data_IF_887158338882
#
_entry.id   IF_887158338882
#
_cell.length_a   1.000
_cell.length_b   1.000
_cell.length_c   1.000
_cell.angle_alpha   90.00
_cell.angle_beta   90.00
_cell.angle_gamma   90.00
#
_symmetry.space_group_name_H-M   'P 1'
#
loop_
_entity.id
_entity.type
_entity.pdbx_description
1 polymer ?
#
# COMPACT_ATOMS: atom_id res chain seq x y z
N UNK A 1 4.10 4.84 -9.66
CA UNK A 1 5.29 4.25 -9.85
C UNK A 1 5.41 3.51 -8.75
N UNK A 2 6.74 2.75 -8.68
CA UNK A 2 7.05 1.40 -8.07
C UNK A 2 8.32 1.95 -7.03
N UNK A 3 8.82 2.52 -6.59
CA UNK A 3 10.25 2.97 -5.61
C UNK A 3 10.26 1.82 -4.61
N UNK A 4 11.91 1.76 -4.79
CA UNK A 4 12.41 0.64 -3.98
C UNK A 4 12.87 1.05 -2.88
N UNK A 5 13.31 0.67 -1.72
CA UNK A 5 13.35 1.14 -0.55
C UNK A 5 15.28 1.91 -0.37
N UNK A 6 16.12 1.88 -1.49
CA UNK A 6 17.01 2.76 -1.65
C UNK A 6 16.47 4.07 -2.21
N UNK A 7 15.86 4.34 -2.88
CA UNK A 7 14.75 5.48 -3.54
C UNK A 7 14.24 6.14 -2.59
N UNK A 8 13.90 5.27 -1.92
CA UNK A 8 12.67 5.63 -1.20
C UNK A 8 13.52 6.85 0.16
N UNK A 9 14.36 5.88 0.23
CA UNK A 9 15.41 6.51 1.31
C UNK A 9 16.36 7.71 0.73
N UNK A 10 16.88 8.12 -0.38
CA UNK A 10 17.06 9.39 -0.99
C UNK A 10 15.83 10.77 -1.32
N UNK A 11 14.80 9.94 -1.59
CA UNK A 11 13.57 10.93 -1.42
C UNK A 11 13.25 11.70 -0.10
N UNK A 12 13.32 10.86 1.09
CA UNK A 12 13.39 11.05 2.20
C UNK A 12 14.29 12.42 2.72
N UNK A 13 16.12 11.41 1.93
CA UNK A 13 16.42 12.86 2.54
C UNK A 13 16.19 14.00 1.75
N UNK A 14 16.19 14.05 0.34
CA UNK A 14 15.62 15.09 -0.19
C UNK A 14 14.68 15.94 0.28
N UNK A 15 13.29 14.93 0.82
CA UNK A 15 12.71 16.72 1.42
C UNK A 15 12.81 16.78 3.04
N UNK A 16 14.04 15.95 3.75
CA UNK A 16 14.06 16.61 4.46
C UNK A 16 15.52 17.91 3.89
N UNK A 17 15.93 17.35 3.29
CA UNK A 17 16.94 19.40 2.85
C UNK A 17 16.18 19.94 2.02
N UNK A 18 14.92 20.04 1.23
CA UNK A 18 13.82 20.99 1.47
C UNK A 18 12.98 21.60 2.52
N UNK A 19 13.11 20.71 3.73
CA UNK A 19 12.30 21.25 4.67
C UNK A 19 13.60 22.22 5.36
N UNK A 20 14.75 21.87 5.51
CA UNK A 20 15.71 22.51 5.56
C UNK A 20 16.27 24.06 5.55
N UNK A 21 15.33 24.05 4.36
CA UNK A 21 15.69 25.26 3.65
C UNK A 21 16.88 25.18 2.79
N UNK A 22 17.17 24.49 2.35
CA UNK A 22 18.81 23.74 1.89
C UNK A 22 18.34 25.01 -0.02
N UNK A 23 19.33 25.97 -0.27
CA UNK A 23 18.90 26.60 -1.84
C UNK A 23 19.90 25.97 -3.01
N UNK A 24 20.38 25.22 -2.63
CA UNK A 24 21.63 24.72 -3.72
C UNK A 24 22.03 23.17 -3.36
N UNK A 25 21.78 22.16 -4.53
CA UNK A 25 23.04 20.86 -3.27
C UNK A 25 23.66 20.27 -4.76
N UNK A 26 25.29 19.85 -4.55
CA UNK A 26 25.91 19.41 -5.69
C UNK A 26 26.02 18.19 -5.19
N UNK A 27 26.56 17.30 -7.14
CA UNK A 27 26.43 16.06 -7.24
C UNK A 27 26.96 15.32 -6.10
N UNK A 28 28.33 15.85 -5.81
CA UNK A 28 29.26 15.22 -5.05
C UNK A 28 28.56 14.64 -2.92
N UNK A 29 28.14 15.94 -2.92
CA UNK A 29 27.46 16.04 -2.08
C UNK A 29 26.10 14.94 -1.53
N UNK A 30 25.39 15.12 -2.73
CA UNK A 30 24.30 14.13 -3.25
C UNK A 30 24.77 12.64 -3.23
N UNK A 31 25.83 12.05 -3.61
CA UNK A 31 26.39 11.01 -3.72
C UNK A 31 26.59 10.64 -2.31
N UNK A 32 27.35 11.15 -1.87
CA UNK A 32 27.39 10.99 -0.32
C UNK A 32 26.52 11.01 0.50
N UNK A 33 25.42 11.64 0.59
CA UNK A 33 24.31 11.47 1.42
C UNK A 33 23.49 10.34 0.92
N UNK A 34 23.15 10.14 -0.15
CA UNK A 34 22.40 9.08 -0.82
C UNK A 34 23.10 7.58 -1.01
N UNK A 35 24.11 7.88 -0.15
CA UNK A 35 25.25 6.48 -0.39
C UNK A 35 25.03 5.43 -1.30
N UNK A 36 24.84 5.93 -2.95
CA UNK A 36 24.68 5.26 -4.03
C UNK A 36 25.86 5.46 -5.08
N UNK A 37 25.69 4.46 -5.91
CA UNK A 37 26.98 4.78 -7.21
C UNK A 37 26.53 5.89 -7.93
N UNK A 38 27.76 6.17 -8.56
CA UNK A 38 27.22 7.59 -9.70
C UNK A 38 25.89 6.71 -10.63
N UNK A 39 26.15 6.11 -11.60
CA UNK A 39 25.15 5.48 -12.55
C UNK A 39 23.42 5.62 -11.85
N UNK A 40 23.26 5.27 -10.41
CA UNK A 40 22.38 4.78 -9.64
C UNK A 40 22.20 6.30 -9.59
N UNK A 41 22.89 6.91 -9.16
CA UNK A 41 22.10 8.55 -8.61
C UNK A 41 21.82 9.24 -10.11
N UNK A 42 22.35 9.10 -11.28
CA UNK A 42 22.08 9.49 -12.84
C UNK A 42 20.46 8.93 -13.01
N UNK A 43 20.12 7.79 -13.19
CA UNK A 43 19.20 7.01 -13.16
C UNK A 43 18.07 7.45 -11.69
N UNK A 44 18.30 7.87 -11.04
CA UNK A 44 17.65 8.17 -9.51
C UNK A 44 16.95 9.71 -9.68
N UNK A 45 18.13 10.62 -10.19
CA UNK A 45 17.62 11.70 -10.69
C UNK A 45 16.51 12.19 -11.61
N UNK A 46 17.09 11.74 -12.82
CA UNK A 46 16.00 11.85 -13.62
C UNK A 46 15.03 10.98 -13.66
N UNK A 47 14.63 9.84 -12.84
CA UNK A 47 12.93 9.41 -12.24
C UNK A 47 12.40 10.83 -11.66
N UNK A 48 13.71 11.43 -10.33
CA UNK A 48 12.79 12.22 -9.74
C UNK A 48 12.38 13.54 -10.54
N UNK A 49 13.35 14.09 -11.04
CA UNK A 49 12.74 15.18 -12.20
C UNK A 49 11.51 14.81 -12.86
N UNK A 50 11.20 13.82 -13.95
CA UNK A 50 9.92 13.01 -14.03
C UNK A 50 8.89 13.59 -13.64
N UNK A 51 8.59 12.79 -11.80
CA UNK A 51 8.09 13.65 -11.30
C UNK A 51 7.66 14.80 -10.40
N UNK A 52 8.76 15.52 -10.66
CA UNK A 52 8.68 17.18 -10.52
C UNK A 52 9.16 17.42 -8.94
N UNK A 53 10.05 16.54 -8.96
CA UNK A 53 10.75 16.08 -6.98
C UNK A 53 11.74 17.86 -7.41
N UNK A 54 12.23 18.67 -8.28
CA UNK A 54 13.09 19.37 -8.36
C UNK A 54 12.81 21.00 -9.22
N UNK A 55 12.73 21.62 -8.78
CA UNK A 55 12.44 22.98 -9.92
C UNK A 55 13.33 23.70 -10.56
N UNK A 56 14.59 23.41 -10.29
CA UNK A 56 15.30 23.15 -11.26
C UNK A 56 16.96 22.17 -11.12
N UNK A 57 17.06 22.38 -12.59
CA UNK A 57 18.37 21.01 -12.27
C UNK A 57 19.23 22.10 -13.01
N UNK A 58 20.54 22.30 -12.77
CA UNK A 58 21.42 22.80 -13.22
C UNK A 58 22.55 21.91 -13.82
N UNK A 59 23.13 22.31 -15.03
CA UNK A 59 24.38 21.26 -15.50
C UNK A 59 23.77 20.14 -16.48
N UNK A 60 23.89 19.25 -16.97
CA UNK A 60 24.22 17.90 -17.70
C UNK A 60 22.51 17.72 -18.16
N UNK A 61 23.12 17.94 -19.66
CA UNK A 61 22.77 17.70 -21.10
C UNK A 61 22.53 16.23 -21.46
N UNK A 62 23.89 15.64 -20.91
CA UNK A 62 24.70 14.47 -21.29
C UNK A 62 24.18 13.54 -20.40
N UNK A 63 24.06 12.13 -20.31
CA UNK A 63 23.36 10.81 -19.47
C UNK A 63 24.38 10.94 -18.11
N UNK A 64 25.23 11.64 -18.68
CA UNK A 64 26.82 11.25 -17.62
C UNK A 64 26.75 12.08 -16.62
N UNK A 65 26.13 13.64 -17.03
CA UNK A 65 26.67 14.49 -16.19
C UNK A 65 25.07 15.44 -15.65
N UNK A 66 24.10 14.56 -15.67
CA UNK A 66 22.82 14.77 -15.34
C UNK A 66 22.63 15.36 -13.99
N UNK A 67 22.13 16.62 -13.22
CA UNK A 67 22.04 16.86 -11.90
C UNK A 67 23.50 17.06 -11.58
N UNK A 68 24.32 17.96 -11.84
CA UNK A 68 25.43 18.48 -11.37
C UNK A 68 25.49 19.34 -10.19
N UNK A 69 24.25 20.19 -10.41
CA UNK A 69 23.65 21.29 -9.05
C UNK A 69 21.81 21.03 -8.99
N UNK A 70 21.32 21.19 -8.45
CA UNK A 70 20.02 20.89 -8.05
C UNK A 70 19.33 21.77 -7.14
N UNK A 71 18.26 22.02 -6.61
CA UNK A 71 17.39 22.85 -6.11
C UNK A 71 16.28 21.86 -5.33
N UNK A 72 16.05 20.93 -4.54
CA UNK A 72 14.58 20.52 -3.97
C UNK A 72 14.17 21.33 -3.87
N UNK A 73 13.03 20.49 -4.73
CA UNK A 73 11.51 21.26 -4.99
C UNK A 73 10.26 20.97 -3.94
N UNK A 74 9.61 21.60 -3.66
CA UNK A 74 7.69 21.14 -3.17
C UNK A 74 7.42 19.32 -3.21
N UNK A 75 7.84 19.09 -4.88
CA UNK A 75 7.51 17.97 -5.25
C UNK A 75 8.06 16.64 -4.54
N UNK A 76 8.69 16.57 -4.19
CA UNK A 76 9.77 15.81 -3.21
C UNK A 76 9.00 15.00 -1.97
N UNK A 77 8.70 16.58 -1.16
CA UNK A 77 7.71 16.09 0.07
C UNK A 77 6.37 15.67 0.03
N UNK A 78 6.25 16.25 -1.54
CA UNK A 78 4.28 15.56 -1.99
C UNK A 78 4.98 14.09 -2.57
N UNK A 79 5.89 13.48 -3.12
CA UNK A 79 6.21 12.25 -3.28
C UNK A 79 6.24 11.15 -2.11
N UNK A 80 7.25 11.86 -1.39
CA UNK A 80 7.30 11.38 -0.03
C UNK A 80 6.30 10.83 0.86
N UNK A 81 5.12 11.83 0.66
CA UNK A 81 3.96 11.94 1.75
C UNK A 81 3.01 10.51 0.66
N UNK A 82 2.97 10.54 -0.64
CA UNK A 82 2.31 9.42 -1.57
C UNK A 82 2.98 8.42 -1.02
N UNK A 83 3.78 8.02 -0.99
CA UNK A 83 4.98 6.72 -0.83
C UNK A 83 4.48 6.23 0.90
N UNK A 84 4.43 7.12 1.56
CA UNK A 84 4.31 6.79 2.99
C UNK A 84 2.67 6.55 2.91
N UNK A 85 1.63 6.90 2.30
CA UNK A 85 0.24 7.02 2.48
C UNK A 85 -0.31 5.30 2.16
N UNK A 86 0.84 5.21 1.08
CA UNK A 86 0.75 4.00 0.36
C UNK A 86 1.09 2.62 1.05
N UNK A 87 2.16 2.83 1.67
CA UNK A 87 2.74 1.86 2.35
C UNK A 87 1.75 1.54 3.79
N UNK A 88 1.70 3.20 4.45
CA UNK A 88 0.50 2.88 5.50
C UNK A 88 -1.09 1.83 4.93
N UNK A 89 -1.36 1.97 4.02
CA UNK A 89 -2.21 1.47 3.17
C UNK A 89 -2.24 0.34 3.44
N UNK A 90 -0.59 -0.39 2.87
CA UNK A 90 -0.51 -1.47 2.51
C UNK A 90 -0.11 -2.35 3.84
N UNK A 91 0.12 -1.74 4.89
CA UNK A 91 0.02 -2.32 6.30
C UNK A 91 -1.30 -2.50 6.89
N UNK A 92 -2.27 -1.54 6.34
CA UNK A 92 -3.58 -2.30 7.24
C UNK A 92 -4.06 -3.77 6.45
N UNK A 93 -3.83 -4.51 7.57
CA UNK A 93 -4.30 -5.80 7.19
C UNK A 93 -5.40 -6.42 6.34
N UNK A 94 -5.22 -6.40 4.93
CA UNK A 94 -6.84 -6.96 4.06
C UNK A 94 -7.66 -6.95 4.86
N UNK A 95 -8.65 -6.46 4.56
CA UNK A 95 -9.81 -6.78 6.10
C UNK A 95 -10.82 -8.22 5.81
N UNK A 96 -10.86 -8.86 6.85
CA UNK A 96 -10.81 -10.45 6.62
C UNK A 96 -12.14 -10.62 5.74
N UNK A 97 -13.22 -10.02 5.20
CA UNK A 97 -14.05 -9.62 4.34
C UNK A 97 -13.31 -9.06 3.13
N UNK A 98 -12.74 -8.81 3.23
CA UNK A 98 -12.09 -8.77 1.48
C UNK A 98 -11.68 -9.70 1.18
N UNK A 99 -10.69 -10.58 2.04
CA UNK A 99 -10.08 -11.90 1.55
C UNK A 99 -10.59 -12.63 1.29
N UNK A 100 -12.00 -12.41 1.79
CA UNK A 100 -12.92 -14.04 1.86
C UNK A 100 -13.99 -13.62 0.57
N UNK A 101 -14.39 -11.70 0.13
CA UNK A 101 -14.57 -11.89 -1.26
C UNK A 101 -13.88 -12.27 -2.02
N UNK A 102 -12.47 -12.31 -1.80
CA UNK A 102 -11.69 -12.66 -3.20
C UNK A 102 -11.72 -14.03 -3.33
N UNK A 103 -11.58 -14.55 -2.03
CA UNK A 103 -11.59 -16.35 -2.38
C UNK A 103 -12.88 -16.55 -2.71
N UNK A 104 -13.74 -16.61 -2.23
CA UNK A 104 -15.26 -16.66 -2.51
C UNK A 104 -15.28 -16.81 -4.44
N UNK A 105 -15.03 -15.39 -4.79
CA UNK A 105 -14.50 -15.29 -6.09
C UNK A 105 -13.70 -16.33 -7.23
N UNK A 106 -12.99 -16.57 -6.56
CA UNK A 106 -11.68 -17.41 -7.24
C UNK A 106 -11.93 -19.25 -6.92
N UNK A 107 -13.25 -19.74 -6.40
CA UNK A 107 -13.60 -20.74 -5.92
C UNK A 107 -15.44 -21.03 -5.60
N UNK A 108 -16.11 -20.53 -6.23
CA UNK A 108 -17.57 -20.94 -6.15
C UNK A 108 -18.39 -22.18 -5.58
N UNK A 109 -17.17 -23.27 -5.51
CA UNK A 109 -17.76 -24.26 -5.06
C UNK A 109 -17.73 -24.17 -3.73
N UNK A 110 -16.23 -23.76 -3.07
CA UNK A 110 -16.25 -23.37 -1.39
C UNK A 110 -17.20 -22.69 -1.26
N UNK A 111 -18.04 -21.70 -1.96
CA UNK A 111 -19.36 -20.81 -1.63
C UNK A 111 -20.22 -21.32 -0.80
N UNK A 112 -20.43 -22.39 -2.10
CA UNK A 112 -21.97 -23.13 -1.64
C UNK A 112 -21.79 -23.83 -0.64
N UNK A 113 -20.59 -24.51 -0.71
CA UNK A 113 -19.99 -25.10 0.84
C UNK A 113 -20.76 -24.49 2.52
N UNK A 114 -20.13 -23.61 2.39
CA UNK A 114 -19.94 -22.63 3.50
C UNK A 114 -21.36 -21.74 3.64
N UNK A 115 -22.58 -21.72 2.89
CA UNK A 115 -23.57 -21.96 2.23
C UNK A 115 -24.40 -22.81 3.18
N UNK A 116 -24.51 -24.29 2.60
CA UNK A 116 -24.71 -25.03 3.14
C UNK A 116 -24.22 -25.11 4.82
N UNK A 117 -23.70 -25.14 5.11
CA UNK A 117 -23.01 -25.34 6.09
C UNK A 117 -24.00 -24.43 7.41
N UNK A 118 -23.90 -22.93 7.14
CA UNK A 118 -24.38 -22.19 7.54
C UNK A 118 -26.10 -22.82 7.82
N UNK A 119 -26.57 -22.49 6.94
CA UNK A 119 -28.16 -23.34 6.66
C UNK A 119 -28.75 -24.36 7.09
N UNK A 120 -27.43 -25.19 7.23
CA UNK A 120 -27.58 -26.84 8.17
C UNK A 120 -27.65 -26.30 9.71
N UNK A 121 -26.48 -25.32 9.62
CA UNK A 121 -26.37 -25.33 11.44
C UNK A 121 -27.92 -24.44 12.18
N UNK A 122 -29.09 -23.35 10.80
CA UNK A 122 -29.77 -22.43 11.30
C UNK A 122 -30.86 -23.52 11.28
N UNK A 123 -30.79 -25.02 10.46
CA UNK A 123 -31.82 -25.80 10.45
C UNK A 123 -32.44 -26.91 11.58
N UNK A 124 -30.78 -26.93 11.93
CA UNK A 124 -31.38 -28.11 12.74
C UNK A 124 -31.51 -27.00 14.34
N UNK A 125 -31.07 -26.23 15.24
CA UNK A 125 -32.17 -25.94 15.97
C UNK A 125 -33.93 -25.98 15.82
N UNK A 126 -34.23 -25.22 14.57
CA UNK A 126 -34.93 -25.04 14.27
C UNK A 126 -36.24 -27.34 14.21
N UNK A 127 -35.60 -27.58 13.77
CA UNK A 127 -36.16 -28.99 13.99
C UNK A 127 -36.07 -29.67 14.99
N UNK A 128 -35.48 -29.12 16.26
CA UNK A 128 -35.32 -29.26 17.37
C UNK A 128 -36.31 -28.62 17.92
N UNK A 129 -36.29 -27.44 18.27
CA UNK A 129 -37.43 -26.53 18.30
C UNK A 129 -39.32 -26.70 17.97
N UNK A 130 -39.24 -27.29 16.67
CA UNK A 130 -40.49 -27.40 15.97
C UNK A 130 -40.83 -29.14 16.53
N UNK A 131 -39.88 -30.07 16.97
CA UNK A 131 -40.25 -31.55 17.22
C UNK A 131 -40.73 -31.25 19.09
N UNK A 132 -40.16 -29.97 19.98
CA UNK A 132 -40.04 -30.20 21.10
C UNK A 132 -41.85 -29.12 21.22
N UNK A 133 -41.99 -28.57 20.38
CA UNK A 133 -43.36 -27.74 20.30
C UNK A 133 -44.75 -28.88 19.99
N UNK A 134 -44.31 -29.87 19.25
CA UNK A 134 -45.27 -30.66 18.75
C UNK A 134 -45.41 -32.12 19.65
N UNK A 135 -44.79 -32.12 20.62
CA UNK A 135 -44.68 -33.03 21.80
C UNK A 135 -45.51 -32.18 22.76
N UNK A 136 -45.08 -31.14 22.72
CA UNK A 136 -45.92 -30.37 24.07
C UNK A 136 -47.30 -30.12 23.57
N UNK A 137 -47.50 -30.20 22.14
CA UNK A 137 -49.05 -30.22 21.59
C UNK A 137 -49.44 -31.50 22.07
N UNK A 138 -48.96 -32.64 21.63
CA UNK A 138 -49.46 -33.98 21.79
C UNK A 138 -49.90 -34.61 23.67
N UNK A 139 -49.17 -33.77 24.54
CA UNK A 139 -48.98 -33.93 25.87
C UNK A 139 -50.18 -33.17 26.37
N UNK A 140 -50.41 -31.82 25.73
CA UNK A 140 -51.93 -31.17 26.13
C UNK A 140 -52.73 -31.68 25.34
N UNK A 141 -53.18 -32.54 24.28
CA UNK A 141 -54.35 -32.83 24.14
C UNK A 141 -54.59 -34.45 24.48
N UNK A 142 -53.53 -35.43 25.21
CA UNK A 142 -53.21 -36.28 25.54
C UNK A 142 -53.86 -36.39 27.38
N UNK A 143 -54.36 -34.83 27.56
CA UNK A 143 -54.77 -34.60 28.95
C UNK A 143 -56.49 -34.52 28.87
#
# INVERSE_FOLDING_TARGET
MKYNETEIRCIRILAQWFEDGRDMMNKPEALKAFAISEPEYSRLMRKLELCGAFDHVLGGQSPREFALDFIPGPGCVEILHEIETQQQQSQVPPDIVDQFKQRLHRNPKTAIIVIIVVVLAILLPLLNSGIELIQKLITLFSK
#
